data_IF_480265264413
#
_entry.id   IF_480265264413
#
_cell.length_a   1.000
_cell.length_b   1.000
_cell.length_c   1.000
_cell.angle_alpha   90.00
_cell.angle_beta   90.00
_cell.angle_gamma   90.00
#
_symmetry.space_group_name_H-M   'P 1'
#
loop_
_entity.id
_entity.type
_entity.pdbx_description
1 polymer ?
#
# COMPACT_ATOMS: atom_id res chain seq x y z
N UNK A 1 2.84 -6.85 -26.09
CA UNK A 1 2.85 -6.83 -24.88
C UNK A 1 2.50 -8.18 -24.01
N UNK A 2 3.31 -8.75 -22.90
CA UNK A 2 2.43 -9.49 -22.05
C UNK A 2 1.33 -9.48 -20.83
N UNK A 3 0.67 -10.52 -21.31
CA UNK A 3 -0.55 -9.85 -20.41
C UNK A 3 -0.11 -10.53 -18.91
N UNK A 4 0.12 -9.68 -17.40
CA UNK A 4 0.23 -10.66 -16.73
C UNK A 4 -0.74 -11.22 -16.37
N UNK A 5 -0.33 -12.96 -15.25
CA UNK A 5 -0.89 -13.96 -15.50
C UNK A 5 -1.91 -13.60 -14.28
N UNK A 6 -3.28 -12.84 -15.28
CA UNK A 6 -4.00 -12.57 -13.70
C UNK A 6 -4.85 -13.86 -13.12
N UNK A 7 -5.29 -14.09 -11.82
CA UNK A 7 -5.90 -14.87 -11.16
C UNK A 7 -7.44 -14.42 -11.93
N UNK A 8 -8.29 -15.78 -11.74
CA UNK A 8 -9.77 -15.34 -11.60
C UNK A 8 -10.22 -15.39 -10.53
N UNK A 9 -10.89 -14.07 -10.41
CA UNK A 9 -11.67 -13.69 -9.51
C UNK A 9 -12.01 -14.55 -8.55
N UNK A 10 -12.57 -15.80 -8.49
CA UNK A 10 -13.25 -16.57 -7.95
C UNK A 10 -12.38 -17.73 -7.32
N UNK A 11 -11.43 -17.72 -7.80
CA UNK A 11 -9.97 -18.84 -7.24
C UNK A 11 -9.05 -17.71 -6.32
N UNK A 12 -9.20 -16.62 -5.91
CA UNK A 12 -8.55 -15.54 -5.81
C UNK A 12 -7.85 -15.79 -4.28
N UNK A 13 -9.43 -16.52 -3.72
CA UNK A 13 -9.22 -16.48 -1.78
C UNK A 13 -8.31 -17.62 -1.96
N UNK A 14 -8.76 -18.81 -2.69
CA UNK A 14 -7.91 -20.55 -2.41
C UNK A 14 -6.62 -19.96 -2.58
N UNK A 15 -6.16 -19.49 -4.11
CA UNK A 15 -4.90 -19.44 -4.55
C UNK A 15 -4.05 -18.27 -3.62
N UNK A 16 -4.86 -17.43 -2.67
CA UNK A 16 -3.99 -16.77 -2.04
C UNK A 16 -3.78 -17.79 -0.49
N UNK A 17 -4.62 -18.26 -0.28
CA UNK A 17 -4.25 -19.21 1.19
C UNK A 17 -2.91 -20.29 0.32
N UNK A 18 -3.29 -20.97 -0.52
CA UNK A 18 -2.15 -22.16 -1.56
C UNK A 18 -1.11 -21.29 -1.88
N UNK A 19 -1.12 -20.38 -2.03
CA UNK A 19 0.58 -20.11 -3.21
C UNK A 19 1.16 -18.82 -2.25
N UNK A 20 0.34 -17.96 -1.48
CA UNK A 20 0.58 -16.90 -0.43
C UNK A 20 0.67 -15.79 -1.52
N UNK A 21 0.08 -15.92 -2.81
CA UNK A 21 -0.72 -14.44 -3.60
C UNK A 21 -1.47 -14.69 -5.00
N UNK A 22 -1.96 -13.46 -5.10
CA UNK A 22 -2.70 -13.57 -6.53
C UNK A 22 -2.39 -12.23 -7.22
N UNK A 23 -2.41 -12.33 -8.61
CA UNK A 23 -2.99 -10.98 -9.34
C UNK A 23 -3.59 -10.59 -9.87
N UNK A 24 -4.80 -9.67 -9.45
CA UNK A 24 -5.91 -9.19 -9.84
C UNK A 24 -5.78 -8.15 -11.08
N UNK A 25 -6.51 -8.58 -12.02
CA UNK A 25 -6.90 -7.26 -13.06
C UNK A 25 -7.17 -5.92 -12.24
N UNK A 26 -7.02 -4.98 -13.16
CA UNK A 26 -7.67 -3.16 -12.83
C UNK A 26 -9.39 -3.55 -12.34
N UNK A 27 -9.88 -4.46 -13.65
CA UNK A 27 -11.27 -4.59 -13.00
C UNK A 27 -11.50 -5.31 -12.23
N UNK A 28 -10.73 -6.40 -12.01
CA UNK A 28 -11.16 -7.42 -10.74
C UNK A 28 -10.88 -6.65 -9.32
N UNK A 29 -9.64 -5.85 -9.30
CA UNK A 29 -9.45 -4.82 -8.07
C UNK A 29 -10.21 -3.90 -7.97
N UNK A 30 -10.98 -3.17 -9.09
CA UNK A 30 -11.56 -2.34 -9.11
C UNK A 30 -13.14 -2.41 -8.46
N UNK A 31 -13.85 -4.12 -9.01
CA UNK A 31 -14.64 -4.35 -8.16
C UNK A 31 -14.87 -4.79 -6.94
N UNK A 32 -13.88 -5.64 -6.33
CA UNK A 32 -13.27 -6.17 -5.40
C UNK A 32 -13.27 -4.73 -3.78
N UNK A 33 -12.83 -3.59 -4.40
CA UNK A 33 -12.55 -2.26 -3.68
C UNK A 33 -14.12 -1.65 -4.01
N UNK A 34 -15.11 -1.88 -4.33
CA UNK A 34 -15.84 -1.30 -4.71
C UNK A 34 -16.38 0.07 -5.13
N UNK A 35 -14.68 0.70 -6.30
CA UNK A 35 -14.68 1.81 -7.09
C UNK A 35 -14.37 1.74 -8.38
N UNK A 36 -14.79 2.53 -9.40
CA UNK A 36 -14.59 2.40 -10.26
C UNK A 36 -12.93 2.91 -10.75
N UNK A 37 -12.84 2.22 -11.85
CA UNK A 37 -11.37 2.78 -12.67
C UNK A 37 -10.54 4.30 -12.40
N UNK A 38 -11.68 4.82 -12.74
CA UNK A 38 -11.39 6.55 -12.60
C UNK A 38 -11.29 7.21 -11.41
N UNK A 39 -12.34 6.69 -10.33
CA UNK A 39 -11.74 7.17 -9.18
C UNK A 39 -10.34 6.42 -8.27
N UNK A 40 -10.03 5.03 -8.83
CA UNK A 40 -8.57 4.88 -8.46
C UNK A 40 -7.39 5.57 -9.43
N UNK A 41 -7.56 5.95 -10.32
CA UNK A 41 -6.82 6.56 -11.60
C UNK A 41 -6.67 8.14 -10.80
N UNK A 42 -7.77 8.67 -10.09
CA UNK A 42 -7.47 10.12 -9.44
C UNK A 42 -5.96 9.79 -8.33
N UNK A 43 -5.71 8.93 -7.97
CA UNK A 43 -4.35 8.79 -7.24
C UNK A 43 -3.01 9.04 -7.89
N UNK A 44 -3.27 9.03 -9.11
CA UNK A 44 -2.05 9.20 -10.02
C UNK A 44 -1.38 10.47 -9.68
N UNK A 45 -2.14 11.54 -9.57
CA UNK A 45 -1.37 12.83 -9.21
C UNK A 45 -0.88 13.04 -7.92
N UNK A 46 -1.22 12.32 -7.16
CA UNK A 46 -0.70 12.16 -5.76
C UNK A 46 0.93 11.87 -5.95
N UNK A 47 1.26 10.78 -6.66
CA UNK A 47 2.94 10.43 -6.88
C UNK A 47 3.28 11.36 -7.93
N UNK A 48 3.34 12.39 -8.41
CA UNK A 48 3.93 13.75 -9.04
C UNK A 48 4.20 14.31 -7.89
N UNK A 49 3.83 14.49 -6.82
CA UNK A 49 4.76 15.36 -5.63
C UNK A 49 5.06 14.49 -4.30
N UNK A 50 5.92 13.02 -4.25
CA UNK A 50 6.65 12.47 -3.64
C UNK A 50 7.46 13.42 -3.29
N UNK A 51 8.36 13.43 -2.02
CA UNK A 51 9.53 13.88 -1.94
C UNK A 51 10.69 13.22 -2.05
N UNK A 52 11.72 13.02 -1.96
CA UNK A 52 13.06 12.39 -1.75
C UNK A 52 12.86 11.56 -0.84
N UNK A 53 13.38 10.29 -0.94
CA UNK A 53 13.79 9.58 0.13
C UNK A 53 14.89 9.97 0.77
N UNK A 54 15.13 10.12 2.26
CA UNK A 54 16.59 11.04 2.55
C UNK A 54 17.51 9.92 2.99
N UNK A 55 16.98 8.24 2.76
CA UNK A 55 17.60 7.45 4.07
C UNK A 55 18.10 6.15 2.84
N UNK A 56 18.69 7.07 1.23
CA UNK A 56 18.94 6.14 0.02
C UNK A 56 20.88 6.11 0.95
N UNK A 57 21.31 4.77 0.94
CA UNK A 57 22.47 4.49 1.09
C UNK A 57 23.43 4.36 0.41
N UNK A 58 23.11 4.09 -1.01
CA UNK A 58 23.94 4.35 -2.49
C UNK A 58 24.38 6.09 -2.96
N UNK A 59 23.53 7.10 -2.27
CA UNK A 59 24.20 8.12 -2.51
C UNK A 59 23.09 8.65 -4.21
N UNK A 60 22.04 7.73 -4.24
CA UNK A 60 21.04 7.78 -5.53
C UNK A 60 19.83 8.60 -4.81
N UNK A 61 19.07 9.31 -5.79
CA UNK A 61 18.19 10.62 -6.03
C UNK A 61 16.78 9.54 -6.57
N UNK A 62 17.01 8.48 -7.14
CA UNK A 62 15.89 8.04 -7.58
C UNK A 62 14.85 7.85 -7.14
N UNK A 63 14.58 7.25 -5.64
CA UNK A 63 13.48 7.12 -4.76
C UNK A 63 12.82 8.35 -3.84
N UNK A 64 10.93 8.12 -4.75
CA UNK A 64 10.59 8.93 -4.03
C UNK A 64 9.31 8.43 -3.03
N UNK A 65 9.13 8.91 -1.60
CA UNK A 65 8.18 8.23 -1.07
C UNK A 65 7.44 9.18 0.22
N UNK A 66 6.60 8.67 0.58
CA UNK A 66 5.85 9.19 1.75
C UNK A 66 4.92 7.73 2.49
N UNK A 67 4.50 8.24 3.86
CA UNK A 67 4.72 6.93 4.83
C UNK A 67 3.07 7.70 5.60
N UNK A 68 2.69 6.51 5.96
CA UNK A 68 1.08 6.78 6.97
C UNK A 68 1.28 5.46 7.52
N UNK A 69 0.47 5.66 9.06
CA UNK A 69 0.08 4.25 9.27
C UNK A 69 -1.51 4.52 10.10
N UNK A 70 -1.86 3.51 9.88
CA UNK A 70 -3.30 3.24 10.00
C UNK A 70 -4.22 2.08 10.48
N UNK A 71 -5.40 2.07 11.90
CA UNK A 71 -5.93 1.09 12.34
C UNK A 71 -7.09 0.87 11.56
N UNK A 72 -7.35 -0.31 10.68
CA UNK A 72 -8.25 -1.27 10.51
C UNK A 72 -9.44 -1.91 11.18
N UNK A 73 -10.47 -1.33 11.71
CA UNK A 73 -11.55 -2.46 12.58
C UNK A 73 -12.64 -2.52 11.55
N UNK A 74 -13.24 -3.66 11.44
CA UNK A 74 -13.91 -3.92 10.73
C UNK A 74 -14.12 -2.96 9.59
N UNK A 75 -15.53 -1.73 9.51
CA UNK A 75 -15.37 -1.06 8.50
C UNK A 75 -14.59 0.52 8.71
N UNK A 76 -14.30 0.39 9.51
CA UNK A 76 -13.93 2.19 10.09
C UNK A 76 -12.15 2.08 10.04
N UNK A 77 -11.96 3.23 9.32
CA UNK A 77 -10.52 2.87 9.39
C UNK A 77 -10.17 4.54 10.33
N UNK A 78 -8.86 4.28 10.90
CA UNK A 78 -8.49 5.56 12.13
C UNK A 78 -7.17 5.52 11.60
N UNK A 79 -6.72 6.85 11.39
CA UNK A 79 -5.20 7.39 11.06
C UNK A 79 -4.77 7.43 12.31
N UNK A 80 -2.91 6.61 12.41
CA UNK A 80 -2.53 6.87 13.60
C UNK A 80 -1.64 7.82 13.74
N UNK A 81 -1.03 8.21 14.67
CA UNK A 81 -0.09 9.22 15.03
C UNK A 81 1.10 9.00 13.94
N UNK A 82 1.70 9.97 13.20
CA UNK A 82 2.61 10.10 12.47
C UNK A 82 4.29 9.30 13.38
N UNK A 83 4.46 8.28 12.47
CA UNK A 83 5.70 7.51 13.53
C UNK A 83 6.27 7.23 12.51
N UNK A 84 7.68 6.42 13.16
CA UNK A 84 8.88 5.95 12.08
C UNK A 84 8.52 4.99 11.30
N UNK A 85 8.68 4.32 10.19
CA UNK A 85 8.99 2.69 9.76
C UNK A 85 10.57 2.13 10.12
N UNK A 86 9.95 0.83 10.74
CA UNK A 86 10.86 0.40 11.72
C UNK A 86 10.68 -0.88 10.97
N UNK A 87 12.00 -1.59 10.92
CA UNK A 87 12.49 -3.10 10.32
C UNK A 87 13.20 -3.45 11.11
N UNK A 88 13.21 -4.72 11.59
CA UNK A 88 14.03 -5.48 12.55
C UNK A 88 15.25 -5.61 11.63
N UNK A 89 16.75 -6.21 12.16
CA UNK A 89 17.66 -6.82 11.07
C UNK A 89 17.37 -8.23 10.70
N UNK A 90 16.32 -8.84 11.62
CA UNK A 90 15.79 -10.09 10.86
C UNK A 90 15.08 -9.96 9.72
N UNK A 91 14.16 -9.10 9.78
CA UNK A 91 13.18 -8.92 8.48
C UNK A 91 13.70 -8.16 7.71
N UNK A 92 14.91 -7.07 7.61
CA UNK A 92 15.30 -6.41 6.67
C UNK A 92 17.13 -6.03 7.02
N UNK A 93 17.74 -7.63 6.81
CA UNK A 93 19.42 -7.63 7.04
C UNK A 93 19.99 -6.07 6.49
N UNK A 94 19.81 -5.23 5.58
CA UNK A 94 20.99 -4.60 5.13
C UNK A 94 19.93 -2.86 5.61
N UNK A 95 18.69 -3.56 5.93
CA UNK A 95 18.28 -1.72 6.08
C UNK A 95 17.45 -1.92 7.70
N UNK A 96 17.61 -2.94 8.28
CA UNK A 96 16.68 -2.95 9.61
C UNK A 96 17.46 -1.82 11.04
N UNK A 97 16.97 -1.94 11.87
CA UNK A 97 17.43 -1.27 13.26
C UNK A 97 17.25 0.00 13.45
N UNK A 98 16.60 0.32 12.41
CA UNK A 98 17.05 1.93 12.33
C UNK A 98 15.38 2.44 12.36
N UNK A 99 14.71 3.62 12.61
CA UNK A 99 13.82 4.13 12.46
C UNK A 99 13.68 5.39 11.45
N UNK A 100 13.06 5.02 10.63
CA UNK A 100 12.79 5.96 9.63
C UNK A 100 11.74 6.70 9.04
N UNK A 101 11.93 8.15 9.77
CA UNK A 101 10.64 9.14 9.49
C UNK A 101 10.48 9.39 7.87
N UNK A 102 9.57 9.37 7.85
CA UNK A 102 9.39 9.97 6.35
C UNK A 102 8.42 10.67 6.03
N UNK A 103 8.26 11.71 5.36
CA UNK A 103 7.13 12.67 4.81
C UNK A 103 5.62 11.98 4.80
N UNK A 104 5.12 12.60 5.60
CA UNK A 104 3.43 12.08 5.91
C UNK A 104 2.76 12.29 4.72
N UNK A 105 1.76 11.37 4.56
CA UNK A 105 0.67 11.54 2.78
C UNK A 105 0.20 13.54 3.04
N UNK A 106 0.14 13.83 1.91
CA UNK A 106 -0.54 14.48 1.64
C UNK A 106 -1.77 14.64 2.15
N UNK A 107 -2.47 15.54 3.10
CA UNK A 107 -3.78 15.47 3.53
C UNK A 107 -5.10 15.48 2.59
N UNK A 108 -5.01 16.07 1.62
CA UNK A 108 -6.28 15.90 0.61
C UNK A 108 -6.13 13.74 0.24
N UNK A 109 -4.78 13.76 0.14
CA UNK A 109 -4.96 11.82 -0.37
C UNK A 109 -5.47 11.09 1.16
N UNK A 110 -5.24 11.47 2.24
CA UNK A 110 -5.45 10.80 3.65
C UNK A 110 -6.52 11.07 4.14
N UNK A 111 -7.38 12.31 3.40
CA UNK A 111 -8.77 12.67 3.31
C UNK A 111 -9.94 12.13 2.36
N UNK A 112 -9.36 11.17 1.51
CA UNK A 112 -9.79 11.06 0.50
C UNK A 112 -10.53 9.77 0.52
N UNK A 113 -11.91 9.59 0.42
CA UNK A 113 -12.98 8.44 0.48
C UNK A 113 -12.49 7.30 -0.47
N UNK A 114 -11.91 7.48 -1.38
CA UNK A 114 -11.88 6.38 -2.55
C UNK A 114 -10.07 6.08 -1.97
N UNK A 115 -9.57 6.89 -1.58
CA UNK A 115 -8.25 6.09 -0.94
C UNK A 115 -8.66 5.35 0.20
N UNK A 116 -9.24 5.61 1.52
CA UNK A 116 -10.01 5.03 2.66
C UNK A 116 -10.37 3.86 2.64
N UNK A 117 -11.33 3.53 1.30
CA UNK A 117 -11.88 2.65 0.85
C UNK A 117 -11.26 1.41 0.54
N UNK A 118 -10.46 2.05 -0.10
CA UNK A 118 -9.67 1.08 -0.73
C UNK A 118 -8.49 0.17 0.40
N UNK A 119 -7.86 1.03 1.35
CA UNK A 119 -7.34 0.43 2.45
C UNK A 119 -8.23 -0.29 3.40
N UNK A 120 -9.52 -0.04 3.70
CA UNK A 120 -10.47 -0.86 4.09
C UNK A 120 -10.91 -2.03 3.66
N UNK A 121 -11.09 -2.07 1.94
CA UNK A 121 -11.58 -3.36 1.62
C UNK A 121 -10.24 -4.25 1.62
N UNK A 122 -9.32 -3.72 1.19
CA UNK A 122 -8.21 -4.62 1.07
C UNK A 122 -7.91 -5.52 2.47
N UNK A 123 -7.91 -4.61 3.85
CA UNK A 123 -7.77 -5.35 4.90
C UNK A 123 -8.93 -6.40 5.26
N UNK A 124 -10.38 -6.56 4.81
CA UNK A 124 -11.82 -7.01 4.68
C UNK A 124 -11.32 -8.28 3.95
N UNK A 125 -10.76 -7.84 2.67
CA UNK A 125 -9.94 -8.97 1.98
C UNK A 125 -9.30 -10.38 2.50
N UNK A 126 -8.10 -9.07 3.26
CA UNK A 126 -7.04 -9.98 3.77
C UNK A 126 -7.93 -11.25 5.42
N UNK A 127 -8.61 -9.78 6.01
CA UNK A 127 -9.13 -10.68 6.87
C UNK A 127 -10.28 -12.22 7.04
N UNK A 128 -10.80 -12.05 5.72
CA UNK A 128 -11.21 -13.24 4.72
C UNK A 128 -10.33 -14.83 5.46
N UNK A 129 -9.00 -14.39 5.10
CA UNK A 129 -7.71 -15.42 4.89
C UNK A 129 -7.33 -15.51 6.75
N UNK A 130 -6.69 -14.23 6.85
CA UNK A 130 -6.09 -14.41 8.10
C UNK A 130 -6.77 -13.44 9.31
N UNK A 131 -8.35 -14.03 9.94
CA UNK A 131 -8.84 -13.18 11.04
C UNK A 131 -8.49 -12.48 11.61
N UNK A 132 -8.44 -11.11 11.94
CA UNK A 132 -7.97 -10.14 12.72
C UNK A 132 -9.15 -9.29 13.48
N UNK A 133 -9.41 -8.88 14.68
CA UNK A 133 -10.41 -8.26 15.13
C UNK A 133 -9.89 -6.53 15.14
N UNK A 134 -8.19 -6.32 14.19
CA UNK A 134 -7.51 -5.01 13.78
C UNK A 134 -6.59 -5.42 12.89
N UNK A 135 -6.38 -4.21 11.74
CA UNK A 135 -5.55 -4.60 10.99
C UNK A 135 -4.54 -3.05 11.38
N UNK A 136 -3.24 -3.57 11.56
CA UNK A 136 -2.44 -2.22 11.63
C UNK A 136 -1.56 -2.07 10.14
N UNK A 137 -1.78 -1.46 9.23
CA UNK A 137 -1.68 -1.07 7.70
C UNK A 137 -0.59 0.18 8.07
N UNK A 138 0.79 -0.17 7.46
CA UNK A 138 1.52 0.94 6.92
C UNK A 138 1.23 1.24 5.27
N UNK A 139 0.88 2.48 5.18
CA UNK A 139 0.79 2.83 3.64
C UNK A 139 2.41 3.48 3.16
N UNK A 140 2.84 3.33 2.01
CA UNK A 140 4.02 3.64 1.31
C UNK A 140 3.75 3.97 0.22
N UNK A 141 3.10 5.22 -0.82
CA UNK A 141 3.43 5.58 -1.91
C UNK A 141 4.94 5.62 -2.32
N UNK A 142 5.52 5.02 -3.26
CA UNK A 142 6.72 4.87 -3.87
C UNK A 142 6.42 5.46 -5.11
N UNK A 143 7.47 6.33 -5.95
CA UNK A 143 8.18 6.34 -7.29
C UNK A 143 9.51 6.38 -7.80
N UNK A 144 9.55 5.65 -8.38
CA UNK A 144 11.03 5.46 -8.51
C UNK A 144 11.62 6.13 -9.99
N UNK A 145 12.43 6.96 -9.84
CA UNK A 145 12.86 7.80 -11.36
C UNK A 145 14.33 7.07 -11.87
N UNK A 146 14.15 6.52 -13.37
CA UNK A 146 15.67 6.10 -13.69
C UNK A 146 16.09 6.92 -14.42
N UNK A 147 15.80 8.44 -14.41
CA UNK A 147 16.97 9.16 -15.17
C UNK A 147 18.43 9.81 -14.38
N UNK A 148 18.41 9.50 -13.18
CA UNK A 148 19.86 9.48 -12.30
C UNK A 148 20.68 7.65 -13.11
#
# INVERSE_FOLDING_TARGET
MLLPPFTPIEQAHSFLGERGYVVLSPDNLAKQVSLSLDQLNTFKSYWNHLPRDPYLKDGGRYRYRRHASYIVRDSSLEMAPHRAHWQSLDYNALHGGIERWFEPLQPELAQNQHWQQLIIKIAQLLSAIAPSPAWFVEVHPFRIDTSD
#
